data_IF_688377775137
#
_entry.id   IF_688377775137
#
_cell.length_a   1.000
_cell.length_b   1.000
_cell.length_c   1.000
_cell.angle_alpha   90.00
_cell.angle_beta   90.00
_cell.angle_gamma   90.00
#
_symmetry.space_group_name_H-M   'P 1'
#
loop_
_entity.id
_entity.type
_entity.pdbx_description
1 polymer ?
#
# COMPACT_ATOMS: atom_id res chain seq x y z
N UNK A 1 -14.46 1.48 2.55
CA UNK A 1 -14.98 1.97 3.60
C UNK A 1 -15.26 0.92 4.47
N UNK A 2 -14.34 1.05 5.44
CA UNK A 2 -14.55 -0.07 6.44
C UNK A 2 -15.02 0.51 7.70
N UNK A 3 -16.13 -0.53 8.72
CA UNK A 3 -16.86 -0.10 9.30
C UNK A 3 -16.81 -0.54 10.73
N UNK A 4 -15.96 -1.59 11.12
CA UNK A 4 -15.70 -2.31 12.37
C UNK A 4 -14.39 -2.65 12.33
N UNK A 5 -13.96 -2.63 13.55
CA UNK A 5 -12.48 -3.14 14.09
C UNK A 5 -12.28 -4.66 13.77
N UNK A 6 -13.07 -5.46 13.14
CA UNK A 6 -12.10 -6.59 12.56
C UNK A 6 -12.15 -6.15 11.23
N UNK A 7 -12.45 -5.16 10.55
CA UNK A 7 -12.27 -4.75 9.01
C UNK A 7 -11.01 -4.37 8.94
N UNK A 8 -10.97 -3.24 9.74
CA UNK A 8 -9.99 -2.48 10.49
C UNK A 8 -8.54 -3.05 10.71
N UNK A 9 -8.86 -4.13 11.37
CA UNK A 9 -7.68 -4.94 11.25
C UNK A 9 -7.04 -5.90 10.43
N UNK A 10 -7.71 -5.82 9.93
CA UNK A 10 -7.61 -7.28 8.24
C UNK A 10 -6.82 -6.06 7.27
N UNK A 11 -7.84 -4.68 6.99
CA UNK A 11 -7.35 -3.77 6.17
C UNK A 11 -5.64 -3.68 6.58
N UNK A 12 -5.02 -3.08 7.85
CA UNK A 12 -4.46 -3.17 8.63
C UNK A 12 -3.21 -4.24 8.30
N UNK A 13 -3.80 -5.42 8.32
CA UNK A 13 -3.34 -7.10 8.18
C UNK A 13 -2.46 -6.53 6.55
N UNK A 14 -3.14 -6.53 5.13
CA UNK A 14 -3.37 -6.26 4.46
C UNK A 14 -2.56 -5.24 3.61
N UNK A 15 -2.27 -3.70 4.20
CA UNK A 15 -1.97 -3.12 4.32
C UNK A 15 -0.04 -3.92 4.63
N UNK A 16 0.63 -4.08 5.76
CA UNK A 16 1.62 -4.66 6.34
C UNK A 16 1.64 -5.60 4.88
N UNK A 17 1.39 -6.60 4.49
CA UNK A 17 1.59 -7.51 3.71
C UNK A 17 1.72 -6.93 1.86
N UNK A 18 1.50 -6.03 1.97
CA UNK A 18 1.25 -4.91 0.79
C UNK A 18 2.49 -4.18 0.52
N UNK A 19 2.98 -3.70 1.69
CA UNK A 19 3.96 -2.95 2.09
C UNK A 19 5.19 -3.63 1.96
N UNK A 20 5.53 -5.36 2.54
CA UNK A 20 6.23 -6.00 1.99
C UNK A 20 6.99 -6.50 0.54
N UNK A 21 5.58 -6.62 0.00
CA UNK A 21 5.19 -7.05 -1.65
C UNK A 21 6.22 -5.68 -2.23
N UNK A 22 5.43 -5.03 -1.69
CA UNK A 22 6.19 -3.15 -2.64
C UNK A 22 7.45 -3.01 -2.25
N UNK A 23 8.54 -3.88 -1.15
CA UNK A 23 9.81 -3.62 -1.29
C UNK A 23 10.81 -4.30 -1.71
N UNK A 24 10.06 -5.76 -2.06
CA UNK A 24 10.54 -6.65 -2.88
C UNK A 24 10.84 -6.17 -4.28
N UNK A 25 9.33 -5.63 -4.61
CA UNK A 25 9.06 -5.59 -6.33
C UNK A 25 10.03 -4.14 -6.56
N UNK A 26 10.14 -3.50 -5.90
CA UNK A 26 10.86 -2.19 -5.56
C UNK A 26 12.94 -2.37 -6.14
N UNK A 27 12.61 -3.26 -4.93
CA UNK A 27 13.95 -4.36 -5.03
C UNK A 27 14.64 -4.84 -6.38
N UNK A 28 13.98 -5.97 -6.61
CA UNK A 28 13.73 -6.33 -7.88
C UNK A 28 13.83 -5.44 -9.10
N UNK A 29 13.09 -4.56 -9.40
CA UNK A 29 13.11 -3.04 -10.15
C UNK A 29 14.39 -2.70 -10.33
N UNK A 30 15.04 -1.98 -9.01
CA UNK A 30 16.40 -1.33 -8.57
C UNK A 30 17.53 -2.33 -9.65
N UNK A 31 17.29 -3.97 -9.14
CA UNK A 31 18.30 -5.02 -9.33
C UNK A 31 18.92 -4.96 -10.94
N UNK A 32 17.05 -4.84 -11.65
CA UNK A 32 17.13 -4.90 -12.85
C UNK A 32 18.02 -3.79 -14.00
N UNK A 33 18.32 -2.42 -12.72
CA UNK A 33 19.02 -1.58 -13.38
C UNK A 33 18.22 -0.02 -14.25
N UNK A 34 16.75 -0.23 -12.98
CA UNK A 34 15.26 0.81 -13.70
C UNK A 34 16.51 1.54 -13.11
N UNK A 35 16.08 3.40 -13.48
CA UNK A 35 16.52 4.34 -13.01
C UNK A 35 15.27 4.54 -12.05
N UNK A 36 15.55 5.83 -11.29
CA UNK A 36 14.47 6.30 -10.40
C UNK A 36 13.33 6.30 -10.91
N UNK A 37 13.37 7.38 -12.09
CA UNK A 37 11.96 8.12 -13.08
C UNK A 37 11.53 6.43 -13.47
N UNK A 38 12.33 5.30 -13.89
CA UNK A 38 11.33 3.93 -14.67
C UNK A 38 10.79 3.09 -13.39
N UNK A 39 11.59 3.47 -12.40
CA UNK A 39 11.21 2.67 -11.00
C UNK A 39 9.60 2.89 -10.30
N UNK A 40 9.84 4.58 -10.08
CA UNK A 40 8.63 5.14 -10.11
C UNK A 40 7.10 4.97 -10.82
N UNK A 41 7.73 5.17 -12.10
CA UNK A 41 6.39 4.95 -13.28
C UNK A 41 5.96 3.31 -13.16
N UNK A 42 7.15 2.60 -12.91
CA UNK A 42 6.85 0.76 -12.33
C UNK A 42 6.05 0.45 -11.20
N UNK A 43 6.21 1.56 -10.43
CA UNK A 43 5.81 1.34 -8.95
C UNK A 43 4.59 2.21 -8.79
N UNK A 44 4.46 2.73 -9.95
CA UNK A 44 2.94 4.23 -9.37
C UNK A 44 1.87 3.15 -9.69
N UNK A 45 1.20 2.34 -10.32
CA UNK A 45 0.02 1.44 -10.06
C UNK A 45 -0.25 0.46 -9.09
N UNK A 46 0.99 0.09 -8.35
CA UNK A 46 1.16 -0.73 -7.32
C UNK A 46 0.52 0.37 -6.03
N UNK A 47 0.93 1.10 -6.34
CA UNK A 47 1.04 2.56 -5.24
C UNK A 47 -0.64 3.20 -5.01
N UNK A 48 -1.04 3.24 -6.44
CA UNK A 48 -2.23 3.35 -6.81
C UNK A 48 -3.63 2.76 -6.08
N UNK A 49 -3.55 1.06 -6.34
CA UNK A 49 -4.06 0.22 -5.62
C UNK A 49 -4.17 0.10 -4.39
N UNK A 50 -3.12 0.51 -3.40
CA UNK A 50 -2.72 0.70 -2.57
C UNK A 50 -3.38 1.93 -1.48
N UNK A 51 -3.58 3.23 -2.40
CA UNK A 51 -3.69 4.34 -1.65
C UNK A 51 -4.88 4.52 -1.22
N UNK A 52 -6.21 3.59 -1.76
CA UNK A 52 -7.73 3.22 -1.55
C UNK A 52 -7.81 3.03 0.54
N UNK A 53 -7.28 1.72 0.24
CA UNK A 53 -7.08 0.93 1.29
C UNK A 53 -6.37 1.91 2.57
N UNK A 54 -5.92 2.70 2.04
CA UNK A 54 -4.81 3.72 3.03
C UNK A 54 -6.11 4.85 3.62
N UNK A 55 -6.92 5.21 2.76
CA UNK A 55 -7.63 6.30 3.06
C UNK A 55 -9.05 5.93 3.75
N UNK A 56 -9.42 4.32 3.38
CA UNK A 56 -10.43 4.05 3.99
C UNK A 56 -10.39 3.74 5.02
N UNK A 57 -8.79 3.43 5.43
CA UNK A 57 -7.99 2.60 7.00
C UNK A 57 -8.08 4.00 8.23
N UNK A 58 -7.69 5.15 7.51
CA UNK A 58 -7.46 6.94 7.72
C UNK A 58 -9.07 7.21 8.11
N UNK A 59 -10.00 6.97 7.40
CA UNK A 59 -11.33 7.09 7.51
C UNK A 59 -12.03 7.15 8.77
N UNK A 60 -11.95 5.76 8.97
CA UNK A 60 -12.14 4.64 10.24
C UNK A 60 -11.64 5.12 11.13
N UNK A 61 -10.02 5.37 11.12
CA UNK A 61 -9.36 5.96 12.68
C UNK A 61 -10.00 7.15 13.21
N UNK A 62 -10.60 8.33 11.87
CA UNK A 62 -10.86 9.73 12.28
C UNK A 62 -12.30 9.52 12.89
N UNK A 63 -13.14 8.46 12.66
CA UNK A 63 -14.33 8.25 13.05
C UNK A 63 -14.67 7.35 14.28
N UNK A 64 -13.38 6.75 14.71
CA UNK A 64 -13.49 5.76 16.22
C UNK A 64 -12.63 6.16 16.84
N UNK A 65 -12.04 7.69 16.85
CA UNK A 65 -11.14 7.92 17.86
C UNK A 65 -11.78 9.18 18.90
#
# INVERSE_FOLDING_TARGET
>A
MIATDAEHRRALQRLAENAETLHRQRAALAEAGLSGQELDRAMAPLLSFRAGLVEDVRAYERSSG
#
